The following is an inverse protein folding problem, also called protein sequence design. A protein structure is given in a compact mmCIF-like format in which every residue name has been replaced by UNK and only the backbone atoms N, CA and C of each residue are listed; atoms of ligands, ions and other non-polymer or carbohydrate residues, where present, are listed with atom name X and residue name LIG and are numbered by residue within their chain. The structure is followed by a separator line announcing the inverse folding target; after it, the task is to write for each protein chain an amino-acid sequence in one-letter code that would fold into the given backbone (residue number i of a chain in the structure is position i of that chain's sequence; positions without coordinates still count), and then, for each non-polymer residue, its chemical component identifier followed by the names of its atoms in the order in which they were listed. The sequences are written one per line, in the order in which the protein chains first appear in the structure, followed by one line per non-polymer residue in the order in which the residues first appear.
data_IF_061906138139
#
_entry.id   IF_061906138139
#
_cell.length_a   1.000
_cell.length_b   1.000
_cell.length_c   1.000
_cell.angle_alpha   90.00
_cell.angle_beta   90.00
_cell.angle_gamma   90.00
#
_symmetry.space_group_name_H-M   'P 1'
#
loop_
_entity.id
_entity.type
_entity.pdbx_description
1 polymer ?
#
# COMPACT_ATOMS: atom_id res chain seq x y z
N UNK A 1 -11.92 37.83 42.25
CA UNK A 1 -12.50 36.91 42.30
C UNK A 1 -12.99 36.05 40.81
N UNK A 2 -13.31 37.14 39.78
CA UNK A 2 -13.43 36.85 38.48
C UNK A 2 -12.18 36.53 37.64
N UNK A 3 -11.05 37.45 37.91
CA UNK A 3 -10.15 37.08 37.25
C UNK A 3 -9.35 35.36 37.44
N UNK A 4 -9.47 34.59 38.34
CA UNK A 4 -9.11 33.16 38.54
C UNK A 4 -10.37 32.54 37.89
N UNK A 5 -11.81 32.69 37.50
CA UNK A 5 -12.41 32.13 37.44
C UNK A 5 -12.41 32.07 35.80
N UNK A 6 -11.71 32.92 35.23
CA UNK A 6 -11.80 33.06 33.24
C UNK A 6 -10.13 32.46 33.29
N UNK A 7 -9.70 32.41 34.17
CA UNK A 7 -8.32 31.24 33.88
C UNK A 7 -8.82 30.15 34.01
N UNK A 8 -9.50 29.58 35.07
CA UNK A 8 -9.91 28.04 35.28
C UNK A 8 -10.68 27.76 33.89
N UNK A 9 -11.33 28.86 33.29
CA UNK A 9 -12.10 28.59 32.08
C UNK A 9 -11.34 28.04 30.79
N UNK A 10 -10.32 29.01 30.66
CA UNK A 10 -9.38 29.11 29.65
C UNK A 10 -8.88 27.91 29.98
N UNK A 11 -8.23 27.06 30.93
CA UNK A 11 -7.47 25.61 31.32
C UNK A 11 -8.47 24.86 30.86
N UNK A 12 -9.61 24.84 31.16
CA UNK A 12 -10.45 23.84 30.83
C UNK A 12 -10.70 23.83 29.06
N UNK A 13 -11.11 24.64 28.46
CA UNK A 13 -10.59 24.73 26.77
C UNK A 13 -10.06 24.17 26.47
N UNK A 14 -8.43 24.31 26.73
CA UNK A 14 -7.47 23.89 26.36
C UNK A 14 -6.87 22.13 26.38
N UNK A 15 -8.11 21.44 27.22
CA UNK A 15 -7.84 20.19 27.06
C UNK A 15 -8.91 19.20 26.56
N UNK A 16 -9.79 20.27 25.60
CA UNK A 16 -11.12 19.48 25.01
C UNK A 16 -10.80 19.26 23.50
N UNK A 17 -9.37 20.06 23.22
CA UNK A 17 -8.92 20.60 21.79
C UNK A 17 -8.39 19.81 20.90
N UNK A 18 -8.30 17.90 21.37
CA UNK A 18 -7.13 17.00 20.77
C UNK A 18 -7.78 15.56 20.96
N UNK A 19 -9.16 15.23 20.39
CA UNK A 19 -9.79 14.06 20.21
C UNK A 19 -9.48 14.01 18.82
N UNK A 20 -8.41 13.77 17.86
CA UNK A 20 -8.13 13.29 16.90
C UNK A 20 -8.79 11.40 17.01
N UNK A 21 -9.80 11.34 16.37
CA UNK A 21 -10.49 10.27 16.26
C UNK A 21 -9.67 9.54 15.21
N UNK A 22 -8.67 8.89 15.76
CA UNK A 22 -7.91 7.64 14.91
C UNK A 22 -8.87 6.96 14.76
N UNK A 23 -9.16 6.59 13.83
CA UNK A 23 -9.91 5.18 13.20
C UNK A 23 -8.91 4.13 13.35
N UNK A 24 -9.86 2.99 14.40
CA UNK A 24 -8.97 2.13 14.74
C UNK A 24 -9.39 0.85 13.40
N UNK A 25 -8.15 1.04 12.33
CA UNK A 25 -8.43 0.68 11.11
C UNK A 25 -8.01 -1.53 11.64
N UNK A 26 -8.65 -2.41 11.70
CA UNK A 26 -8.57 -3.39 11.79
C UNK A 26 -8.19 -3.54 10.56
N UNK A 27 -6.30 -3.97 10.22
CA UNK A 27 -5.54 -4.17 8.62
C UNK A 27 -6.35 -6.10 8.23
N UNK A 28 -6.53 -5.85 7.25
CA UNK A 28 -6.68 -8.04 6.87
C UNK A 28 -5.61 -8.25 5.75
N UNK A 29 -5.60 -7.37 5.07
CA UNK A 29 -4.37 -7.75 3.97
C UNK A 29 -4.77 -6.04 3.17
N UNK A 30 -3.30 -6.35 2.11
CA UNK A 30 -3.24 -5.81 1.04
C UNK A 30 -2.99 -6.12 0.18
N UNK A 31 -3.50 -6.03 -1.51
CA UNK A 31 -2.96 -6.46 -2.27
C UNK A 31 -2.27 -5.23 -3.91
N UNK A 32 -1.35 -5.89 -4.06
CA UNK A 32 -1.20 -4.73 -5.55
C UNK A 32 -1.45 -5.50 -6.97
N UNK A 33 -2.52 -5.49 -7.85
CA UNK A 33 -1.76 -5.87 -9.04
C UNK A 33 -1.41 -4.58 -9.91
N UNK A 34 -0.27 -4.96 -10.78
CA UNK A 34 0.12 -3.88 -11.97
C UNK A 34 0.14 -4.41 -13.20
N UNK A 35 -0.49 -3.95 -14.38
CA UNK A 35 -0.88 -3.77 -15.81
C UNK A 35 0.49 -3.62 -16.57
N UNK A 36 0.51 -4.33 -17.69
CA UNK A 36 1.34 -3.90 -18.76
C UNK A 36 1.33 -2.60 -18.79
N UNK A 37 2.40 -1.76 -19.89
CA UNK A 37 2.58 -0.46 -20.29
C UNK A 37 2.98 -0.47 -21.80
N UNK A 38 2.97 0.47 -22.47
CA UNK A 38 3.75 0.31 -23.35
C UNK A 38 5.15 0.60 -23.39
N UNK A 39 5.89 -0.71 -23.23
CA UNK A 39 7.14 -1.05 -22.97
C UNK A 39 7.44 -2.68 -22.24
N UNK A 40 8.43 -2.09 -20.74
CA UNK A 40 9.10 -3.07 -19.81
C UNK A 40 8.54 -2.96 -18.41
N UNK A 41 7.11 -2.84 -18.37
CA UNK A 41 6.42 -2.95 -17.15
C UNK A 41 6.43 -4.03 -16.70
N UNK A 42 7.17 -4.22 -14.90
CA UNK A 42 6.16 -5.55 -15.06
C UNK A 42 5.03 -5.83 -14.47
N UNK A 43 4.64 -6.99 -14.74
CA UNK A 43 3.17 -7.29 -13.94
C UNK A 43 3.39 -8.26 -12.74
N UNK A 44 2.95 -7.82 -11.01
CA UNK A 44 3.28 -7.94 -10.10
C UNK A 44 1.51 -8.83 -9.29
N UNK A 45 1.82 -9.71 -8.73
CA UNK A 45 0.43 -9.86 -8.33
C UNK A 45 0.96 -10.16 -6.89
N UNK A 46 1.27 -8.75 -5.56
CA UNK A 46 1.27 -9.05 -4.52
C UNK A 46 -0.03 -9.20 -3.31
N UNK A 47 0.49 -10.08 -2.21
CA UNK A 47 -0.62 -9.71 -1.35
C UNK A 47 0.43 -9.90 -0.26
N UNK A 48 0.21 -9.05 0.87
CA UNK A 48 0.31 -8.79 2.44
C UNK A 48 -0.42 -9.01 3.19
N UNK A 49 -0.67 -9.89 4.18
CA UNK A 49 -1.33 -10.10 4.93
C UNK A 49 -1.38 -9.36 6.50
N UNK A 50 -2.18 -9.54 7.42
CA UNK A 50 -2.06 -9.14 8.74
C UNK A 50 -0.62 -9.50 9.32
N UNK A 51 -0.09 -10.94 8.87
CA UNK A 51 0.69 -11.65 9.87
C UNK A 51 1.75 -11.39 9.09
N UNK A 52 2.17 -10.19 8.15
CA UNK A 52 3.02 -10.27 7.25
C UNK A 52 3.78 -11.04 6.44
N UNK A 53 3.26 -11.80 6.30
CA UNK A 53 3.15 -12.98 4.76
C UNK A 53 3.06 -12.37 3.85
N UNK A 54 4.02 -12.36 3.13
CA UNK A 54 4.24 -11.72 1.74
C UNK A 54 3.85 -13.14 0.52
N UNK A 55 3.04 -12.76 -0.63
CA UNK A 55 2.57 -13.68 -1.89
C UNK A 55 3.00 -12.85 -2.40
N UNK A 56 4.00 -13.03 -3.55
CA UNK A 56 3.99 -12.50 -4.68
C UNK A 56 4.17 -13.39 -6.34
N UNK A 57 3.12 -13.18 -7.33
CA UNK A 57 3.54 -13.59 -8.04
C UNK A 57 3.73 -12.82 -9.49
N UNK A 58 4.78 -13.14 -10.13
CA UNK A 58 5.64 -11.87 -11.20
C UNK A 58 5.36 -13.11 -12.36
N UNK A 59 4.52 -12.17 -13.11
CA UNK A 59 3.79 -12.40 -14.73
C UNK A 59 4.86 -12.08 -15.46
N UNK A 60 5.38 -10.70 -15.65
CA UNK A 60 6.24 -10.50 -16.86
C UNK A 60 7.32 -10.16 -15.65
N UNK A 61 8.55 -9.66 -16.09
CA UNK A 61 9.21 -9.07 -15.67
C UNK A 61 10.13 -9.14 -17.23
N UNK A 62 11.66 -7.64 -17.37
CA UNK A 62 11.79 -7.81 -18.31
C UNK A 62 13.36 -7.00 -17.70
N UNK A 63 14.24 -7.76 -18.66
CA UNK A 63 15.90 -6.68 -18.38
C UNK A 63 15.68 -5.58 -19.17
N UNK A 64 15.39 -4.46 -18.74
CA UNK A 64 15.72 -2.83 -18.78
C UNK A 64 16.10 -2.50 -20.53
N UNK A 65 16.98 -3.01 -20.78
CA UNK A 65 17.88 -2.50 -21.58
C UNK A 65 17.77 -3.23 -22.87
N UNK A 66 17.00 -4.52 -23.08
CA UNK A 66 16.78 -6.04 -24.01
C UNK A 66 15.90 -5.93 -25.10
N UNK A 67 14.08 -5.66 -23.90
CA UNK A 67 13.08 -5.84 -24.02
C UNK A 67 12.97 -7.48 -23.50
N UNK A 68 13.79 -8.20 -23.19
CA UNK A 68 13.86 -9.79 -22.95
C UNK A 68 13.57 -9.98 -22.04
N UNK A 69 12.31 -11.28 -21.81
CA UNK A 69 11.90 -11.64 -20.44
C UNK A 69 13.37 -11.95 -19.32
N UNK A 70 12.86 -11.10 -18.20
CA UNK A 70 13.99 -12.38 -17.40
C UNK A 70 13.11 -13.43 -16.82
N UNK A 71 13.15 -14.38 -17.23
CA UNK A 71 13.13 -15.78 -16.25
C UNK A 71 13.26 -16.00 -14.94
N UNK A 72 14.37 -15.28 -14.36
CA UNK A 72 14.96 -15.62 -13.03
C UNK A 72 14.17 -15.01 -12.22
N UNK A 73 13.81 -13.57 -12.69
CA UNK A 73 12.65 -13.20 -11.73
C UNK A 73 10.97 -13.31 -11.90
N UNK A 74 10.75 -13.93 -12.76
CA UNK A 74 9.06 -14.65 -13.27
C UNK A 74 9.06 -15.87 -12.21
N UNK A 75 7.47 -15.70 -12.06
CA UNK A 75 7.29 -16.80 -10.42
C UNK A 75 6.70 -17.08 -9.88
N UNK A 76 6.29 -17.44 -8.64
CA UNK A 76 6.08 -17.43 -7.41
C UNK A 76 7.01 -17.12 -6.07
N UNK A 77 6.97 -16.55 -5.23
CA UNK A 77 8.01 -15.74 -4.46
C UNK A 77 6.64 -15.83 -3.06
N UNK A 78 7.64 -16.10 -1.67
CA UNK A 78 6.95 -15.87 -0.55
C UNK A 78 7.80 -14.62 0.21
N UNK A 79 7.67 -14.47 1.31
CA UNK A 79 8.83 -13.49 2.75
C UNK A 79 7.64 -13.28 3.46
N UNK A 80 8.55 -12.25 4.23
CA UNK A 80 8.29 -11.85 5.59
C UNK A 80 8.43 -10.78 5.75
N UNK A 81 7.46 -9.14 5.44
CA UNK A 81 8.28 -7.93 6.13
C UNK A 81 8.55 -8.33 7.83
N UNK A 82 9.86 -7.16 7.87
CA UNK A 82 9.99 -7.28 8.86
C UNK A 82 9.08 -6.12 10.09
N UNK A 83 9.18 -6.45 11.22
CA UNK A 83 8.25 -5.22 12.05
C UNK A 83 8.45 -4.30 11.73
N UNK A 84 9.74 -3.31 11.52
CA UNK A 84 9.87 -2.38 10.85
C UNK A 84 8.97 -1.74 9.39
N UNK A 85 9.30 -2.58 8.48
CA UNK A 85 8.47 -2.62 7.23
C UNK A 85 7.35 -2.45 7.67
N UNK A 86 6.79 -3.52 8.37
CA UNK A 86 5.20 -3.42 8.89
C UNK A 86 4.80 -2.27 9.46
N UNK A 87 5.35 -1.80 10.50
CA UNK A 87 5.02 -0.73 10.87
C UNK A 87 4.77 0.81 10.03
N UNK A 88 5.86 0.87 9.20
CA UNK A 88 5.75 2.12 8.10
C UNK A 88 4.35 1.45 7.14
N UNK A 89 4.33 0.45 6.53
CA UNK A 89 3.54 0.16 5.76
C UNK A 89 1.59 0.51 6.78
N UNK A 90 1.65 0.63 7.96
CA UNK A 90 0.88 1.05 8.42
C UNK A 90 0.50 2.53 9.16
N UNK A 91 2.03 3.09 8.65
CA UNK A 91 1.33 4.40 8.98
C UNK A 91 1.11 5.23 7.33
N UNK A 92 1.41 4.75 6.56
CA UNK A 92 1.21 4.77 4.75
C UNK A 92 0.05 4.84 4.96
N UNK A 93 -0.85 3.69 5.47
CA UNK A 93 -2.54 3.58 5.37
C UNK A 93 -3.18 4.54 6.20
N UNK A 94 -2.41 5.22 6.89
CA UNK A 94 -3.00 6.28 7.89
C UNK A 94 -3.03 8.07 6.84
N UNK A 95 -2.70 7.85 5.67
CA UNK A 95 -2.39 9.06 4.90
C UNK A 95 -3.71 8.71 4.12
N UNK A 96 -4.30 7.59 3.78
CA UNK A 96 -5.31 7.39 2.63
C UNK A 96 -7.21 7.52 3.04
N UNK A 97 -7.42 8.08 2.10
CA UNK A 97 -8.81 8.67 2.48
C UNK A 97 -9.51 7.42 2.57
N UNK A 98 -10.19 6.90 3.21
CA UNK A 98 -11.23 5.43 3.54
C UNK A 98 -12.69 5.79 3.64
N UNK A 99 -13.17 7.10 3.70
CA UNK A 99 -14.23 7.44 3.33
C UNK A 99 -14.84 6.84 1.99
N UNK A 100 -13.92 6.74 0.54
CA UNK A 100 -14.83 6.67 -0.43
C UNK A 100 -14.11 5.27 -0.45
N UNK A 101 -14.99 4.67 -1.26
CA UNK A 101 -14.65 2.75 -1.73
C UNK A 101 -13.74 2.72 -2.27
N UNK A 102 -13.44 3.46 -3.63
CA UNK A 102 -13.08 3.57 -4.64
C UNK A 102 -11.98 5.17 -5.05
N UNK A 103 -10.44 5.11 -4.86
CA UNK A 103 -10.13 6.18 -5.62
C UNK A 103 -9.38 6.19 -6.81
N UNK A 104 -9.85 6.68 -8.13
CA UNK A 104 -9.06 6.72 -9.20
C UNK A 104 -8.36 7.91 -9.70
N UNK A 105 -6.99 8.07 -9.80
CA UNK A 105 -5.73 8.74 -10.13
C UNK A 105 -5.45 8.67 -11.18
N UNK A 106 -5.34 9.87 -12.41
CA UNK A 106 -4.21 9.90 -13.25
C UNK A 106 -4.36 8.84 -14.40
N UNK A 107 -5.62 8.47 -15.26
CA UNK A 107 -5.62 7.62 -15.70
C UNK A 107 -5.09 8.37 -17.78
N UNK A 108 -3.82 8.54 -17.64
CA UNK A 108 -3.60 8.87 -19.03
C UNK A 108 -2.29 8.01 -19.55
N UNK A 109 -2.02 7.94 -20.90
CA UNK A 109 -1.28 7.56 -21.25
C UNK A 109 -0.70 6.02 -21.46
N UNK A 110 0.55 5.96 -21.85
CA UNK A 110 0.97 4.21 -21.64
C UNK A 110 1.53 3.71 -20.11
N UNK A 111 1.54 4.37 -19.24
CA UNK A 111 1.63 4.31 -17.91
C UNK A 111 1.37 2.86 -17.62
N UNK A 112 1.61 1.73 -16.39
CA UNK A 112 1.53 0.95 -16.35
C UNK A 112 0.45 1.49 -15.03
N UNK A 113 -1.12 0.59 -15.44
CA UNK A 113 -1.79 0.87 -14.53
C UNK A 113 -1.89 0.26 -12.74
N UNK A 114 -1.91 0.46 -11.87
CA UNK A 114 -1.53 -0.01 -10.74
C UNK A 114 -2.66 0.00 -9.75
N UNK A 115 -3.74 -1.23 -9.49
CA UNK A 115 -4.63 -1.88 -8.59
C UNK A 115 -4.05 -1.94 -7.43
N UNK A 116 -4.43 -1.06 -6.49
CA UNK A 116 -4.31 -1.60 -5.15
C UNK A 116 -5.58 -1.72 -3.95
N UNK A 117 -5.73 -2.57 -3.31
CA UNK A 117 -7.00 -2.99 -2.56
C UNK A 117 -6.53 -3.55 -1.38
N UNK A 118 -6.75 -2.55 -0.31
CA UNK A 118 -7.29 -2.39 1.02
C UNK A 118 -8.32 -3.04 1.75
N UNK A 119 -8.27 -4.11 2.80
CA UNK A 119 -9.02 -4.89 3.39
C UNK A 119 -8.95 -4.72 4.85
N UNK A 120 -10.09 -4.43 5.45
CA UNK A 120 -10.08 -3.68 6.31
C UNK A 120 -11.36 -3.75 7.19
N UNK A 121 -11.75 -4.20 8.14
CA UNK A 121 -12.90 -4.04 9.19
C UNK A 121 -14.29 -4.53 8.32
N UNK A 122 -13.67 -5.59 7.15
CA UNK A 122 -14.61 -6.74 6.59
C UNK A 122 -15.23 -5.45 5.42
N UNK A 123 -14.21 -4.85 4.59
CA UNK A 123 -14.73 -3.52 3.95
C UNK A 123 -12.87 -3.70 3.15
N UNK A 124 -13.39 -3.17 1.90
CA UNK A 124 -12.50 -2.92 0.75
C UNK A 124 -12.61 -1.66 0.63
N UNK A 125 -11.15 -0.97 0.58
CA UNK A 125 -10.75 0.19 -0.52
C UNK A 125 -9.82 0.14 -1.79
N UNK A 126 -10.14 0.35 -2.91
CA UNK A 126 -9.46 0.57 -4.38
C UNK A 126 -8.61 1.61 -4.34
N UNK A 127 -7.63 1.68 -4.43
CA UNK A 127 -7.32 2.73 -5.24
C UNK A 127 -6.48 2.17 -6.94
N UNK A 128 -6.84 3.12 -7.99
CA UNK A 128 -6.36 2.74 -9.21
C UNK A 128 -5.78 4.28 -9.52
N UNK A 129 -4.44 3.65 -10.04
CA UNK A 129 -3.31 4.68 -10.63
C UNK A 129 -2.50 4.81 -11.23
N UNK A 130 -2.20 5.17 -12.87
CA UNK A 130 -1.39 5.46 -13.42
C UNK A 130 0.25 5.98 -12.79
N UNK A 131 0.20 7.15 -12.41
CA UNK A 131 0.91 8.29 -11.53
C UNK A 131 0.15 8.42 -10.29
N UNK A 132 1.12 8.42 -9.18
CA UNK A 132 -0.19 8.03 -8.20
C UNK A 132 0.29 9.62 -7.76
N UNK A 133 -0.49 10.36 -7.28
CA UNK A 133 -0.61 11.37 -6.35
C UNK A 133 0.13 11.50 -4.83
N UNK A 134 0.61 13.28 -4.69
CA UNK A 134 1.67 13.25 -2.90
C UNK A 134 0.77 12.03 -2.35
N UNK A 135 -0.39 11.71 -1.88
CA UNK A 135 -1.23 11.26 -1.13
C UNK A 135 -1.00 9.53 -1.43
N UNK A 136 -0.55 9.30 -2.62
CA UNK A 136 -0.98 7.86 -2.65
C UNK A 136 0.33 7.01 -3.15
N UNK A 137 1.54 8.49 -3.37
CA UNK A 137 3.05 7.93 -3.69
C UNK A 137 3.53 7.29 -2.80
N UNK A 138 3.53 7.22 -1.20
CA UNK A 138 4.45 6.59 -0.80
C UNK A 138 3.92 5.32 -1.15
N UNK A 139 2.60 4.83 -0.25
CA UNK A 139 2.27 3.03 -0.79
C UNK A 139 2.55 2.54 -1.76
N UNK A 140 2.24 3.26 -2.84
CA UNK A 140 2.96 2.45 -3.96
C UNK A 140 3.88 2.12 -4.76
N UNK A 141 5.27 3.53 -4.01
CA UNK A 141 6.41 2.97 -3.96
C UNK A 141 7.02 1.39 -2.58
N UNK A 142 6.05 1.77 -1.89
CA UNK A 142 6.28 1.22 -0.82
C UNK A 142 6.09 -0.77 -1.13
N UNK A 143 4.92 -0.50 -2.11
CA UNK A 143 4.41 -2.24 -2.60
C UNK A 143 5.20 -2.70 -3.93
N UNK A 144 5.53 -1.80 -4.66
CA UNK A 144 6.97 -2.06 -5.43
C UNK A 144 7.91 -2.32 -5.30
N UNK A 145 8.53 -1.62 -3.60
CA UNK A 145 9.90 -1.82 -3.65
C UNK A 145 9.87 -3.66 -2.97
N UNK A 146 8.51 -3.45 -2.15
CA UNK A 146 8.16 -5.10 -1.95
C UNK A 146 8.61 -6.72 -2.52
N UNK A 147 8.11 -5.78 -4.21
CA UNK A 147 8.05 -6.44 -5.23
C UNK A 147 9.43 -6.90 -5.87
N UNK A 148 10.48 -5.83 -5.67
CA UNK A 148 11.90 -5.84 -5.95
C UNK A 148 13.01 -6.42 -5.12
N UNK A 149 12.28 -6.75 -3.77
CA UNK A 149 13.12 -7.65 -2.73
C UNK A 149 13.43 -8.53 -3.53
N UNK A 150 15.05 -8.88 -2.89
CA UNK A 150 16.34 -9.44 -3.26
C UNK A 150 15.81 -10.66 -1.78
N UNK A 151 15.15 -10.51 -1.01
CA UNK A 151 14.73 -11.39 -0.02
C UNK A 151 13.76 -11.95 0.21
N UNK A 152 13.42 -12.27 -0.69
CA UNK A 152 11.73 -13.24 -1.56
C UNK A 152 12.43 -14.22 -1.62
N UNK A 153 12.17 -15.52 -1.20
CA UNK A 153 12.39 -16.98 -1.62
C UNK A 153 11.25 -17.49 -2.64
N UNK A 154 11.52 -17.98 -3.85
CA UNK A 154 11.15 -18.66 -4.95
C UNK A 154 10.11 -19.78 -4.10
N UNK A 155 8.81 -20.08 -4.48
CA UNK A 155 8.15 -21.21 -4.01
C UNK A 155 7.80 -22.22 -5.67
N UNK A 156 7.51 -23.15 -5.33
CA UNK A 156 6.55 -24.05 -6.29
C UNK A 156 5.32 -24.16 -6.48
N UNK A 157 4.65 -23.74 -5.10
CA UNK A 157 3.50 -23.46 -4.70
C UNK A 157 2.90 -22.07 -5.13
N UNK A 158 1.76 -22.67 -5.92
CA UNK A 158 1.01 -21.97 -6.33
C UNK A 158 -0.27 -21.36 -5.27
N UNK A 159 -0.49 -20.09 -5.90
CA UNK A 159 -1.31 -19.34 -5.05
C UNK A 159 -1.95 -18.02 -5.57
N UNK A 160 -3.27 -18.43 -5.91
CA UNK A 160 -4.29 -16.86 -6.11
C UNK A 160 -4.03 -15.73 -5.44
N UNK A 161 -3.99 -14.58 -5.86
CA UNK A 161 -3.70 -12.51 -5.35
C UNK A 161 -4.87 -12.57 -5.57
#
# INVERSE_FOLDING_TARGET
MYRKLLLLLFLIVIFYGCNQNKTNISFEKITLHTEMCLGTCPIYHLEINDDKQIKLFVEEFYIKESFEKDLSKMGYFTGKLSKKEFVYLMNLLRDIDFEEKETIENHCCDGSLKTISIYYNGKIKVIKTMFPSEKTKGIVSFLIDVCEKDQLVRTNEKFEI
#
